data_IF_292156936927
#
_entry.id   IF_292156936927
#
_cell.length_a   1.000
_cell.length_b   1.000
_cell.length_c   1.000
_cell.angle_alpha   90.00
_cell.angle_beta   90.00
_cell.angle_gamma   90.00
#
_symmetry.space_group_name_H-M   'P 1'
#
loop_
_entity.id
_entity.type
_entity.pdbx_description
1 polymer ?
#
# COMPACT_ATOMS: atom_id res chain seq x y z
N UNK A 1 -11.25 1.06 2.01
CA UNK A 1 -11.07 -0.46 2.23
C UNK A 1 -10.06 -1.02 2.69
N UNK A 2 -8.79 -0.23 2.72
CA UNK A 2 -7.44 -0.27 2.99
C UNK A 2 -7.31 -0.03 4.86
N UNK A 3 -8.31 1.08 5.23
CA UNK A 3 -8.81 1.72 6.88
C UNK A 3 -8.91 -0.25 7.41
N UNK A 4 -9.66 -0.16 7.07
CA UNK A 4 -10.40 -1.53 7.52
C UNK A 4 -9.39 -2.50 8.05
N UNK A 5 -8.87 -3.00 6.67
CA UNK A 5 -7.93 -3.80 7.08
C UNK A 5 -6.82 -3.58 8.33
N UNK A 6 -6.15 -2.25 8.42
CA UNK A 6 -5.23 -2.04 9.51
C UNK A 6 -6.18 -2.31 10.61
N UNK A 7 -7.03 -1.57 10.98
CA UNK A 7 -8.10 -1.83 12.24
C UNK A 7 -7.73 -3.38 12.75
N UNK A 8 -8.86 -4.04 11.39
CA UNK A 8 -8.66 -5.70 11.97
C UNK A 8 -7.09 -6.25 11.82
N UNK A 9 -5.84 -5.87 11.15
CA UNK A 9 -4.84 -6.58 11.73
C UNK A 9 -4.39 -5.97 13.44
N UNK A 10 -5.17 -4.59 13.54
CA UNK A 10 -4.43 -4.29 15.14
C UNK A 10 -5.06 -4.99 15.99
N UNK A 11 -6.55 -5.00 15.87
CA UNK A 11 -7.61 -6.44 16.87
C UNK A 11 -6.78 -7.45 17.27
N UNK A 12 -6.02 -8.16 15.77
CA UNK A 12 -5.65 -9.41 15.79
C UNK A 12 -4.53 -9.88 16.72
N UNK A 13 -3.72 -8.79 16.39
CA UNK A 13 -2.01 -9.18 16.62
C UNK A 13 -1.54 -7.94 17.77
N UNK A 14 -2.46 -7.17 17.90
CA UNK A 14 -1.83 -5.65 18.62
C UNK A 14 -1.15 -4.96 17.50
N UNK A 15 -0.26 -4.10 18.30
CA UNK A 15 0.62 -3.19 17.29
C UNK A 15 1.20 -3.94 15.96
N UNK A 16 1.15 -2.92 14.91
CA UNK A 16 2.07 -2.79 13.90
C UNK A 16 3.34 -2.92 13.99
N UNK A 17 4.57 -4.19 14.09
CA UNK A 17 6.04 -3.15 14.27
C UNK A 17 6.25 -2.99 12.80
N UNK A 18 5.96 -3.80 11.47
CA UNK A 18 6.82 -4.01 10.10
C UNK A 18 5.85 -3.88 9.55
N UNK A 19 5.77 -2.87 8.69
CA UNK A 19 4.96 -2.64 7.29
C UNK A 19 5.81 -3.49 6.19
N UNK A 20 5.45 -4.22 5.56
CA UNK A 20 5.96 -5.21 3.94
C UNK A 20 5.30 -4.72 3.12
N UNK A 21 4.96 -3.66 1.97
CA UNK A 21 4.57 -3.48 1.17
C UNK A 21 5.06 -4.42 0.23
N UNK A 22 4.70 -6.00 -0.03
CA UNK A 22 5.20 -6.79 -1.08
C UNK A 22 4.46 -6.89 -2.33
N UNK A 23 2.62 -6.39 -2.40
CA UNK A 23 2.12 -5.99 -3.69
C UNK A 23 2.95 -5.42 -4.48
N UNK A 24 2.81 -5.84 -5.61
CA UNK A 24 3.35 -5.32 -6.67
C UNK A 24 2.55 -6.43 -8.34
N UNK A 25 2.68 -5.32 -9.35
CA UNK A 25 2.43 -5.80 -10.73
C UNK A 25 3.10 -5.42 -11.80
N UNK A 26 3.71 -6.17 -12.89
CA UNK A 26 4.99 -5.46 -13.86
C UNK A 26 4.16 -5.23 -15.20
N UNK A 27 4.09 -4.12 -15.38
CA UNK A 27 3.45 -4.03 -16.72
C UNK A 27 4.92 -3.43 -17.67
N UNK A 28 5.71 -4.31 -18.45
CA UNK A 28 6.61 -4.09 -19.10
C UNK A 28 5.78 -3.78 -20.53
N UNK A 29 6.03 -2.43 -20.86
CA UNK A 29 5.88 -1.49 -22.05
C UNK A 29 6.44 -0.46 -22.45
N UNK A 30 6.89 0.00 -23.31
CA UNK A 30 7.41 1.15 -24.09
C UNK A 30 6.21 2.24 -23.17
N UNK A 31 6.02 3.41 -23.08
CA UNK A 31 5.44 4.04 -22.25
C UNK A 31 4.41 4.94 -22.97
N UNK A 32 4.77 5.13 -23.96
CA UNK A 32 3.67 5.64 -25.19
C UNK A 32 3.05 4.99 -25.84
N UNK A 33 3.46 3.77 -25.48
CA UNK A 33 1.97 2.59 -25.80
C UNK A 33 1.24 1.83 -24.93
N UNK A 34 1.57 2.51 -23.87
CA UNK A 34 0.85 1.72 -22.75
C UNK A 34 -0.97 2.10 -22.82
N UNK A 35 -1.52 1.04 -22.63
CA UNK A 35 -2.84 1.63 -22.26
C UNK A 35 -3.11 2.14 -20.72
N UNK A 36 -3.94 3.65 -21.04
CA UNK A 36 -4.08 4.22 -19.60
C UNK A 36 -4.30 3.36 -18.41
N UNK A 37 -5.57 2.50 -18.83
CA UNK A 37 -6.33 1.70 -17.84
C UNK A 37 -5.44 0.97 -17.01
N UNK A 38 -4.51 -0.07 -17.56
CA UNK A 38 -3.80 -0.72 -17.53
C UNK A 38 -2.44 0.23 -16.02
N UNK A 39 -1.79 1.23 -16.86
CA UNK A 39 -1.12 1.88 -16.31
C UNK A 39 -1.76 2.45 -15.05
N UNK A 40 -3.17 3.11 -14.97
CA UNK A 40 -3.54 3.34 -13.35
C UNK A 40 -3.72 2.40 -12.52
N UNK A 41 -3.84 1.37 -13.09
CA UNK A 41 -4.23 0.31 -12.34
C UNK A 41 -2.87 -0.24 -12.15
N UNK A 42 -1.68 -0.28 -11.98
CA UNK A 42 -0.46 -0.61 -12.22
C UNK A 42 -0.01 0.74 -11.19
N UNK A 43 -0.32 1.75 -11.10
CA UNK A 43 0.18 2.71 -10.49
C UNK A 43 -0.72 2.50 -8.55
N UNK A 44 -1.68 2.17 -9.31
CA UNK A 44 -2.80 1.75 -8.20
C UNK A 44 -2.15 0.86 -7.04
N UNK A 45 -1.59 -0.13 -7.37
CA UNK A 45 -1.37 -1.28 -7.04
C UNK A 45 0.40 -0.91 -6.19
N UNK A 46 1.09 -0.76 -7.10
CA UNK A 46 2.70 -0.61 -6.66
C UNK A 46 2.81 0.95 -5.73
N UNK A 47 1.98 1.85 -6.76
CA UNK A 47 2.16 2.97 -6.02
C UNK A 47 1.52 3.48 -4.64
N UNK A 48 -0.16 3.70 -5.16
CA UNK A 48 -0.95 4.58 -3.87
C UNK A 48 -1.06 3.79 -3.05
N UNK A 49 -1.35 2.09 -3.10
CA UNK A 49 -1.52 1.22 -2.09
C UNK A 49 -0.32 1.30 -1.27
N UNK A 50 0.80 1.42 -1.46
CA UNK A 50 2.24 1.65 -0.03
C UNK A 50 1.78 2.93 0.40
N UNK A 51 1.52 4.15 -0.11
CA UNK A 51 1.41 5.37 -0.05
C UNK A 51 0.44 5.39 1.40
N UNK A 52 -0.89 4.76 0.80
CA UNK A 52 -2.05 5.13 1.64
C UNK A 52 -1.54 4.02 2.86
N UNK A 53 -1.49 3.09 2.85
CA UNK A 53 -0.44 1.88 4.23
C UNK A 53 0.29 2.55 5.36
N UNK A 54 1.09 3.15 4.85
CA UNK A 54 2.20 3.82 5.56
C UNK A 54 1.25 5.42 5.99
N UNK A 55 0.64 5.98 5.44
CA UNK A 55 -0.26 6.83 6.05
C UNK A 55 -0.88 6.53 6.74
N UNK A 56 -1.58 5.28 7.17
CA UNK A 56 -2.22 4.75 8.10
C UNK A 56 -1.36 3.88 9.37
N UNK A 57 -0.55 3.58 8.90
CA UNK A 57 0.36 2.85 10.31
C UNK A 57 1.59 4.18 10.94
N UNK A 58 1.99 4.90 10.00
CA UNK A 58 2.98 5.49 10.23
C UNK A 58 2.71 6.40 11.99
N UNK A 59 1.52 7.13 12.08
CA UNK A 59 1.28 7.43 13.66
C UNK A 59 1.56 6.46 14.88
N UNK A 60 1.24 5.43 14.57
CA UNK A 60 1.44 4.62 15.38
C UNK A 60 3.36 4.08 15.62
N UNK A 61 3.64 4.36 15.04
CA UNK A 61 5.31 4.07 14.78
C UNK A 61 6.03 5.42 15.34
N UNK A 62 5.49 6.79 15.33
CA UNK A 62 5.84 7.32 15.82
C UNK A 62 5.83 8.16 16.96
N UNK A 63 4.01 7.26 17.68
CA UNK A 63 4.30 7.27 19.20
C UNK A 63 4.72 6.45 20.38
N UNK A 64 5.75 5.59 19.57
CA UNK A 64 6.07 4.51 19.94
C UNK A 64 7.84 5.03 20.48
N UNK A 65 7.92 5.69 19.74
CA UNK A 65 9.77 6.39 20.06
C UNK A 65 9.51 7.42 21.69
#
# INVERSE_FOLDING_TARGET
MFSNRCTQATSTVGEIDVLINGAGVVGLRVFHKQDLALFFRDMAINFNVPLVLMRLVLPSFIERR
#
